data_IF_004792104362
#
_entry.id   IF_004792104362
#
_cell.length_a   1.000
_cell.length_b   1.000
_cell.length_c   1.000
_cell.angle_alpha   90.00
_cell.angle_beta   90.00
_cell.angle_gamma   90.00
#
_symmetry.space_group_name_H-M   'P 1'
#
loop_
_entity.id
_entity.type
_entity.pdbx_description
1 polymer ?
#
# COMPACT_ATOMS: atom_id res chain seq x y z
N UNK A 1 -29.40 -4.37 14.66
CA UNK A 1 -28.95 -2.89 15.49
C UNK A 1 -27.63 -2.51 14.68
N UNK A 2 -26.66 -3.85 14.35
CA UNK A 2 -25.35 -2.82 13.26
C UNK A 2 -25.45 -2.19 12.23
N UNK A 3 -26.80 -2.69 11.56
CA UNK A 3 -26.84 -2.18 10.19
C UNK A 3 -27.64 -0.55 10.65
N UNK A 4 -28.10 -0.54 11.62
CA UNK A 4 -28.76 0.74 11.78
C UNK A 4 -28.02 1.99 11.81
N UNK A 5 -26.59 1.59 12.51
CA UNK A 5 -25.38 2.15 13.59
C UNK A 5 -24.83 2.61 11.86
N UNK A 6 -24.23 1.72 11.28
CA UNK A 6 -23.24 2.45 10.08
C UNK A 6 -23.93 2.94 8.79
N UNK A 7 -25.31 2.87 8.83
CA UNK A 7 -26.30 3.67 7.88
C UNK A 7 -26.51 5.10 8.30
N UNK A 8 -26.56 5.52 10.02
CA UNK A 8 -26.62 6.30 10.51
C UNK A 8 -25.43 7.43 10.20
N UNK A 9 -24.33 6.61 10.60
CA UNK A 9 -23.03 7.18 10.72
C UNK A 9 -22.41 7.90 8.92
N UNK A 10 -23.04 6.93 8.01
CA UNK A 10 -22.83 7.44 6.85
C UNK A 10 -23.57 8.96 6.27
N UNK A 11 -24.90 8.62 7.24
CA UNK A 11 -25.92 9.94 6.49
C UNK A 11 -25.62 11.14 7.18
N UNK A 12 -25.05 10.89 8.58
CA UNK A 12 -24.48 11.94 9.19
C UNK A 12 -23.46 12.95 8.49
N UNK A 13 -22.08 11.85 8.23
CA UNK A 13 -21.11 12.28 6.89
C UNK A 13 -21.58 12.79 5.47
N UNK A 14 -22.61 12.42 5.16
CA UNK A 14 -22.73 12.97 4.00
C UNK A 14 -23.84 13.73 3.90
N UNK A 15 -24.56 14.10 5.06
CA UNK A 15 -25.69 15.25 5.10
C UNK A 15 -24.13 16.53 5.51
N UNK A 16 -23.53 15.74 6.10
CA UNK A 16 -22.21 17.45 6.54
C UNK A 16 -21.73 17.94 5.41
N UNK A 17 -21.33 16.42 4.56
CA UNK A 17 -20.21 17.12 3.55
C UNK A 17 -21.34 17.31 2.14
N UNK A 18 -22.18 17.19 2.12
CA UNK A 18 -23.27 17.38 0.80
C UNK A 18 -22.72 18.46 0.27
N UNK A 19 -22.34 19.86 0.67
CA UNK A 19 -22.17 21.08 0.26
C UNK A 19 -20.72 21.37 -0.50
N UNK A 20 -20.29 20.25 -0.27
CA UNK A 20 -18.83 20.27 -0.76
C UNK A 20 -18.52 19.31 -1.69
N UNK A 21 -19.89 18.74 -2.07
CA UNK A 21 -19.67 17.58 -3.63
C UNK A 21 -20.22 18.26 -4.28
N UNK A 22 -19.84 17.68 -5.52
CA UNK A 22 -19.81 18.19 -6.85
C UNK A 22 -19.76 17.41 -7.97
N UNK A 23 -19.16 16.13 -7.93
CA UNK A 23 -18.63 15.42 -8.75
C UNK A 23 -19.45 13.43 -8.09
N UNK A 24 -19.84 12.71 -9.03
CA UNK A 24 -19.74 11.44 -8.50
C UNK A 24 -19.04 10.28 -9.75
N UNK A 25 -18.03 9.38 -9.58
CA UNK A 25 -17.72 8.57 -10.35
C UNK A 25 -18.11 7.02 -9.99
N UNK A 26 -18.87 6.76 -10.97
CA UNK A 26 -18.72 5.39 -10.65
C UNK A 26 -18.73 3.78 -11.33
N UNK A 27 -18.22 2.73 -10.99
CA UNK A 27 -17.86 2.01 -11.83
C UNK A 27 -19.33 0.54 -11.81
N UNK A 28 -19.37 -0.18 -12.23
CA UNK A 28 -20.64 -1.03 -13.23
C UNK A 28 -20.18 -2.26 -13.39
N UNK A 29 -20.69 -3.07 -12.94
CA UNK A 29 -21.18 -4.58 -13.77
C UNK A 29 -22.29 -4.86 -13.51
N UNK A 30 -23.05 -5.30 -15.21
CA UNK A 30 -24.34 -5.43 -15.09
C UNK A 30 -24.29 -7.35 -15.97
N UNK A 31 -25.05 -7.83 -15.86
CA UNK A 31 -25.23 -9.43 -16.25
C UNK A 31 -26.95 -9.04 -16.87
N UNK A 32 -26.85 -9.61 -18.60
CA UNK A 32 -28.55 -10.07 -17.87
C UNK A 32 -29.13 -11.36 -17.61
N UNK A 33 -30.42 -11.14 -16.67
CA UNK A 33 -31.20 -12.30 -16.22
C UNK A 33 -32.61 -12.04 -16.78
N UNK A 34 -33.05 -13.40 -17.44
CA UNK A 34 -34.23 -13.19 -17.52
C UNK A 34 -34.60 -11.89 -18.42
N UNK A 35 -33.88 -11.92 -19.80
CA UNK A 35 -34.06 -10.87 -20.48
C UNK A 35 -33.70 -9.27 -19.88
N UNK A 36 -33.78 -9.18 -18.87
CA UNK A 36 -33.32 -7.90 -17.71
C UNK A 36 -31.87 -8.02 -17.07
N UNK A 37 -31.62 -6.35 -17.60
CA UNK A 37 -30.06 -5.84 -17.02
C UNK A 37 -30.52 -6.23 -15.33
N UNK A 38 -29.45 -7.13 -14.56
CA UNK A 38 -29.43 -6.69 -13.04
C UNK A 38 -27.72 -6.16 -12.95
N UNK A 39 -27.65 -5.60 -11.95
CA UNK A 39 -26.14 -4.69 -11.49
C UNK A 39 -26.23 -5.65 -10.35
N UNK A 40 -24.66 -6.64 -10.89
CA UNK A 40 -24.18 -7.22 -10.09
C UNK A 40 -23.17 -6.47 -8.48
N UNK A 41 -22.20 -5.55 -8.97
CA UNK A 41 -21.37 -4.95 -8.31
C UNK A 41 -21.55 -3.37 -8.81
N UNK A 42 -21.61 -2.67 -7.97
CA UNK A 42 -21.22 -1.25 -8.55
C UNK A 42 -20.43 -0.69 -7.19
N UNK A 43 -19.88 0.31 -7.62
CA UNK A 43 -18.96 1.27 -6.69
C UNK A 43 -19.28 2.68 -7.05
N UNK A 44 -19.77 3.80 -5.92
CA UNK A 44 -19.95 4.69 -6.28
C UNK A 44 -19.01 5.49 -5.07
N UNK A 45 -18.27 6.74 -6.01
CA UNK A 45 -17.83 7.71 -4.97
C UNK A 45 -18.17 9.37 -5.18
N UNK A 46 -18.82 9.55 -4.65
CA UNK A 46 -18.88 10.83 -4.31
C UNK A 46 -17.40 11.80 -4.29
N UNK A 47 -17.55 12.79 -4.82
CA UNK A 47 -16.20 13.66 -4.47
C UNK A 47 -16.52 15.09 -4.45
N UNK A 48 -15.82 15.88 -4.09
CA UNK A 48 -15.88 17.43 -3.63
C UNK A 48 -15.03 17.82 -5.09
N UNK A 49 -14.88 17.08 -6.03
CA UNK A 49 -14.06 18.06 -7.36
C UNK A 49 -14.98 17.95 -8.63
N UNK A 50 -14.49 18.30 -9.52
CA UNK A 50 -15.60 18.72 -10.64
C UNK A 50 -15.01 18.10 -11.89
N UNK A 51 -15.40 17.19 -12.23
CA UNK A 51 -15.14 16.81 -13.99
C UNK A 51 -14.99 17.68 -14.96
N UNK A 52 -13.80 18.12 -15.88
CA UNK A 52 -14.24 19.08 -17.17
C UNK A 52 -15.00 18.66 -18.11
N UNK A 53 -15.37 17.26 -18.35
CA UNK A 53 -15.91 17.10 -19.49
C UNK A 53 -16.57 15.41 -18.52
N UNK A 54 -18.15 15.19 -18.89
CA UNK A 54 -18.55 13.82 -18.69
C UNK A 54 -17.37 13.45 -18.95
N UNK A 55 -16.96 12.12 -18.39
CA UNK A 55 -16.38 10.54 -18.76
C UNK A 55 -17.43 9.19 -19.00
N UNK A 56 -17.21 8.63 -20.04
CA UNK A 56 -18.16 7.73 -20.27
C UNK A 56 -17.31 6.20 -21.12
N UNK A 57 -17.03 5.32 -20.24
CA UNK A 57 -16.16 4.27 -20.87
C UNK A 57 -17.38 2.92 -20.45
N UNK A 58 -17.53 2.50 -21.84
CA UNK A 58 -18.69 1.03 -21.38
C UNK A 58 -17.60 -0.10 -22.24
N UNK A 59 -17.86 -1.12 -22.10
CA UNK A 59 -17.73 -2.13 -22.64
C UNK A 59 -18.78 -2.79 -22.82
N UNK A 60 -19.52 -3.39 -23.48
CA UNK A 60 -20.89 -4.07 -23.87
C UNK A 60 -21.34 -5.54 -24.84
N UNK A 61 -21.42 -6.41 -24.47
CA UNK A 61 -21.92 -7.73 -25.05
C UNK A 61 -23.07 -8.01 -24.47
N UNK A 62 -23.93 -9.06 -25.29
CA UNK A 62 -25.10 -9.27 -25.50
C UNK A 62 -25.67 -9.88 -23.85
N UNK A 63 -24.56 -9.94 -22.87
CA UNK A 63 -24.91 -10.82 -21.47
C UNK A 63 -24.40 -9.88 -20.60
N UNK A 64 -23.07 -9.18 -20.83
CA UNK A 64 -22.77 -8.54 -19.46
C UNK A 64 -22.34 -6.93 -20.19
N UNK A 65 -22.38 -6.17 -19.05
CA UNK A 65 -22.11 -4.60 -19.63
C UNK A 65 -20.97 -4.22 -17.97
N UNK A 66 -19.65 -3.55 -18.55
CA UNK A 66 -19.16 -3.32 -17.94
C UNK A 66 -18.57 -1.58 -17.65
N UNK A 67 -18.72 -0.47 -17.04
CA UNK A 67 -18.39 0.45 -17.69
C UNK A 67 -18.17 1.66 -16.25
N UNK A 68 -17.88 2.39 -16.64
CA UNK A 68 -17.47 3.81 -15.43
C UNK A 68 -17.93 5.25 -16.13
N UNK A 69 -18.59 5.94 -15.37
CA UNK A 69 -19.02 7.13 -15.79
C UNK A 69 -18.40 8.36 -14.40
N UNK A 70 -18.16 9.23 -14.89
CA UNK A 70 -17.99 10.04 -14.06
C UNK A 70 -18.79 11.48 -14.29
N UNK A 71 -19.37 12.56 -13.65
CA UNK A 71 -20.11 13.35 -14.19
C UNK A 71 -20.09 14.40 -12.62
N UNK A 72 -20.65 15.82 -13.34
CA UNK A 72 -20.45 16.45 -12.09
C UNK A 72 -22.23 16.20 -11.52
N UNK A 73 -22.80 16.84 -10.37
CA UNK A 73 -23.90 16.34 -9.90
C UNK A 73 -24.06 17.56 -9.24
N UNK A 74 -25.04 17.67 -8.71
CA UNK A 74 -26.02 18.55 -7.85
C UNK A 74 -25.97 17.69 -6.60
N UNK A 75 -26.56 18.53 -5.64
CA UNK A 75 -26.86 18.26 -4.23
C UNK A 75 -27.96 17.64 -4.15
N UNK A 76 -28.84 17.90 -4.91
CA UNK A 76 -30.10 17.33 -5.27
C UNK A 76 -30.00 15.98 -5.91
N UNK A 77 -29.25 16.21 -6.74
CA UNK A 77 -29.22 14.95 -7.66
C UNK A 77 -28.40 13.41 -6.88
N UNK A 78 -27.59 14.81 -5.69
CA UNK A 78 -26.66 13.48 -4.81
C UNK A 78 -28.04 12.50 -4.22
N UNK A 79 -28.62 13.20 -3.48
CA UNK A 79 -29.48 12.96 -2.19
C UNK A 79 -30.96 11.74 -3.03
N UNK A 80 -31.21 12.27 -4.26
CA UNK A 80 -32.02 11.44 -4.99
C UNK A 80 -31.21 9.88 -5.52
N UNK A 81 -29.96 9.79 -5.76
CA UNK A 81 -29.32 8.80 -6.21
C UNK A 81 -28.82 8.03 -5.33
N UNK A 82 -28.56 8.57 -4.22
CA UNK A 82 -28.30 7.73 -2.86
C UNK A 82 -29.66 6.90 -2.38
N UNK A 83 -30.62 7.68 -2.17
CA UNK A 83 -32.20 7.25 -2.06
C UNK A 83 -32.46 5.76 -2.56
N UNK A 84 -31.97 6.14 -4.12
CA UNK A 84 -32.44 4.63 -5.45
C UNK A 84 -31.27 3.60 -5.11
N UNK A 85 -30.16 4.02 -4.61
CA UNK A 85 -28.76 3.13 -4.13
C UNK A 85 -29.45 2.72 -3.04
N UNK A 86 -30.18 2.87 -1.93
CA UNK A 86 -30.43 2.35 -0.76
C UNK A 86 -31.59 1.60 -0.74
N UNK A 87 -32.09 1.05 -1.72
CA UNK A 87 -33.42 0.29 -2.01
C UNK A 87 -32.96 -0.89 -3.09
N UNK A 88 -31.66 -0.45 -3.50
CA UNK A 88 -31.27 -1.55 -4.49
C UNK A 88 -31.58 -0.95 -5.87
N UNK A 89 -31.67 0.34 -6.12
CA UNK A 89 -31.66 1.21 -7.68
C UNK A 89 -30.62 1.23 -8.09
N UNK A 90 -30.14 0.83 -9.21
CA UNK A 90 -28.72 1.60 -9.42
C UNK A 90 -28.55 2.47 -11.06
N UNK A 91 -28.79 3.42 -10.92
CA UNK A 91 -29.23 4.43 -12.12
C UNK A 91 -28.07 4.28 -12.91
N UNK A 92 -28.34 4.04 -14.16
CA UNK A 92 -27.15 3.75 -15.34
C UNK A 92 -27.36 4.79 -16.42
N UNK A 93 -26.90 5.54 -17.09
CA UNK A 93 -27.36 6.76 -18.03
C UNK A 93 -28.92 7.37 -17.82
N UNK A 94 -30.00 6.08 -18.53
CA UNK A 94 -31.07 7.06 -18.38
C UNK A 94 -32.16 5.74 -18.09
N UNK A 95 -31.28 4.89 -17.34
CA UNK A 95 -31.97 3.63 -17.34
C UNK A 95 -31.76 3.06 -15.46
N UNK A 96 -32.22 2.62 -15.09
CA UNK A 96 -32.52 2.31 -13.76
C UNK A 96 -32.71 0.67 -13.79
N UNK A 97 -31.58 0.26 -13.08
CA UNK A 97 -31.12 -1.38 -12.96
C UNK A 97 -31.07 -1.78 -11.69
N UNK A 98 -32.30 -2.62 -11.11
CA UNK A 98 -31.91 -2.71 -9.74
C UNK A 98 -30.69 -4.15 -9.51
N UNK A 99 -30.62 -4.41 -8.19
CA UNK A 99 -29.51 -4.58 -7.60
C UNK A 99 -29.67 -6.11 -7.83
N UNK A 100 -28.87 -7.07 -8.30
CA UNK A 100 -29.49 -8.83 -8.22
C UNK A 100 -29.25 -9.28 -6.65
N UNK A 101 -30.62 -9.55 -6.41
CA UNK A 101 -30.93 -10.23 -5.32
C UNK A 101 -31.26 -11.06 -4.91
N UNK A 102 -31.54 -11.86 -3.65
CA UNK A 102 -31.84 -13.26 -3.64
C UNK A 102 -33.47 -13.07 -3.34
N UNK A 103 -34.34 -13.72 -3.58
CA UNK A 103 -35.52 -13.85 -3.45
C UNK A 103 -36.41 -13.39 -2.10
N UNK A 104 -35.59 -14.23 -1.17
CA UNK A 104 -35.37 -14.66 -0.01
C UNK A 104 -35.06 -13.64 1.32
N UNK A 105 -34.02 -12.42 0.93
CA UNK A 105 -33.86 -11.70 1.34
C UNK A 105 -34.03 -10.09 0.74
N UNK A 106 -35.13 -9.53 1.55
CA UNK A 106 -35.30 -8.40 0.94
C UNK A 106 -34.79 -7.10 2.18
N UNK A 107 -33.92 -7.18 2.77
CA UNK A 107 -33.05 -6.39 3.41
C UNK A 107 -31.88 -5.71 3.17
N UNK A 108 -31.59 -4.91 2.52
CA UNK A 108 -29.91 -4.72 2.84
C UNK A 108 -28.93 -4.91 3.88
N UNK A 109 -28.27 -5.66 4.09
CA UNK A 109 -26.94 -5.25 5.03
C UNK A 109 -26.26 -4.33 4.89
N UNK A 110 -25.83 -3.27 5.80
CA UNK A 110 -24.55 -2.60 6.08
C UNK A 110 -23.52 -2.78 6.68
N UNK A 111 -22.57 -2.84 5.81
CA UNK A 111 -20.99 -2.82 6.26
C UNK A 111 -20.60 -1.42 6.50
N UNK A 112 -19.99 -0.68 7.38
CA UNK A 112 -19.33 0.22 7.74
C UNK A 112 -17.51 -0.41 7.74
N UNK A 113 -16.64 0.83 7.19
CA UNK A 113 -15.38 0.39 7.56
C UNK A 113 -14.88 -0.23 8.53
N UNK A 114 -14.12 -1.49 8.74
CA UNK A 114 -13.35 -2.19 9.71
C UNK A 114 -12.11 -1.14 9.97
N UNK A 115 -12.58 -0.61 11.86
CA UNK A 115 -10.99 0.14 12.02
C UNK A 115 -9.84 -1.03 11.84
N UNK A 116 -9.51 -1.60 11.36
CA UNK A 116 -8.59 -2.89 11.89
C UNK A 116 -7.41 -2.22 10.97
N UNK A 117 -7.63 -1.80 9.85
CA UNK A 117 -6.46 -1.28 9.22
C UNK A 117 -6.19 -0.01 8.93
N UNK A 118 -5.03 0.56 9.03
CA UNK A 118 -5.15 1.44 9.14
C UNK A 118 -4.66 2.24 7.60
N UNK A 119 -4.82 2.43 6.42
CA UNK A 119 -5.16 3.43 5.41
C UNK A 119 -4.77 5.15 5.60
N UNK A 120 -3.70 5.72 5.38
CA UNK A 120 -3.57 6.89 5.70
C UNK A 120 -5.04 7.86 5.66
N UNK A 121 -6.07 7.36 5.09
CA UNK A 121 -6.87 8.43 4.49
C UNK A 121 -8.27 7.21 4.75
N UNK A 122 -9.28 7.60 6.18
CA UNK A 122 -10.60 7.61 6.05
C UNK A 122 -11.82 8.07 5.50
N UNK A 123 -12.08 6.70 4.79
CA UNK A 123 -13.17 7.36 3.34
C UNK A 123 -14.51 6.40 4.05
N UNK A 124 -15.54 7.28 4.29
CA UNK A 124 -16.94 6.53 4.83
C UNK A 124 -17.21 5.54 3.52
N UNK A 125 -17.71 4.71 4.09
CA UNK A 125 -17.71 3.65 3.37
C UNK A 125 -19.49 2.84 3.86
N UNK A 126 -20.52 2.65 2.89
CA UNK A 126 -21.77 1.92 2.66
C UNK A 126 -21.38 1.22 1.91
N UNK A 127 -21.62 -0.38 2.14
CA UNK A 127 -21.89 -1.84 1.26
C UNK A 127 -23.31 -2.28 1.79
N UNK A 128 -23.88 -2.38 0.11
CA UNK A 128 -25.05 -2.57 0.26
C UNK A 128 -25.45 -3.85 -0.65
N UNK A 129 -25.84 -4.93 0.08
CA UNK A 129 -25.29 -6.52 -0.10
C UNK A 129 -26.62 -7.44 -0.46
N UNK A 130 -26.64 -7.55 -1.66
CA UNK A 130 -27.95 -8.11 -2.50
C UNK A 130 -28.17 -9.83 -1.73
N UNK A 131 -26.91 -10.10 -1.41
CA UNK A 131 -27.00 -11.66 -1.03
C UNK A 131 -26.24 -12.32 -1.11
N UNK A 132 -25.95 -13.62 -0.79
CA UNK A 132 -24.42 -14.77 -1.02
C UNK A 132 -24.62 -15.71 -1.96
N UNK A 133 -26.20 -16.04 -2.54
CA UNK A 133 -26.68 -17.15 -2.82
C UNK A 133 -26.37 -17.65 -3.89
N UNK A 134 -26.25 -16.83 -5.06
CA UNK A 134 -26.15 -17.43 -6.30
C UNK A 134 -24.76 -17.28 -6.98
N UNK A 135 -24.40 -18.04 -6.94
CA UNK A 135 -22.64 -18.68 -7.90
C UNK A 135 -23.27 -18.00 -9.58
N UNK A 136 -22.93 -17.18 -9.57
CA UNK A 136 -22.78 -16.57 -10.85
C UNK A 136 -22.67 -17.85 -12.15
N UNK A 137 -21.98 -18.63 -12.32
CA UNK A 137 -21.86 -19.57 -12.79
C UNK A 137 -22.99 -20.40 -13.32
N UNK A 138 -24.17 -20.21 -12.33
CA UNK A 138 -25.42 -20.74 -12.62
C UNK A 138 -26.55 -19.82 -13.47
N UNK A 139 -26.07 -18.30 -13.66
CA UNK A 139 -26.85 -17.72 -13.57
C UNK A 139 -26.53 -16.44 -15.30
N UNK A 140 -25.20 -16.54 -15.34
CA UNK A 140 -24.52 -16.32 -16.85
C UNK A 140 -23.59 -17.15 -17.70
N UNK A 141 -23.46 -17.35 -18.40
CA UNK A 141 -22.75 -18.33 -19.35
C UNK A 141 -21.42 -18.06 -19.68
N UNK A 142 -20.54 -17.73 -18.47
CA UNK A 142 -19.05 -17.18 -18.29
C UNK A 142 -18.44 -17.56 -19.53
N UNK A 143 -18.60 -18.86 -20.20
CA UNK A 143 -17.39 -19.16 -21.48
C UNK A 143 -18.19 -18.43 -22.58
N UNK A 144 -19.22 -17.86 -23.17
CA UNK A 144 -19.96 -17.48 -23.43
C UNK A 144 -19.62 -15.66 -23.75
N UNK A 145 -19.52 -15.26 -22.42
CA UNK A 145 -18.84 -14.01 -22.18
C UNK A 145 -17.97 -14.08 -22.79
N UNK A 146 -16.80 -14.70 -21.96
CA UNK A 146 -15.40 -14.37 -22.57
C UNK A 146 -15.19 -15.03 -23.94
N UNK A 147 -15.92 -15.61 -24.62
CA UNK A 147 -15.83 -15.62 -25.99
C UNK A 147 -16.60 -14.23 -26.68
N UNK A 148 -17.10 -13.95 -26.36
CA UNK A 148 -17.83 -12.47 -26.61
C UNK A 148 -17.36 -11.26 -26.70
N UNK A 149 -16.24 -10.89 -25.35
CA UNK A 149 -14.86 -10.26 -25.25
C UNK A 149 -14.12 -10.22 -25.88
N UNK A 150 -13.53 -11.38 -26.23
CA UNK A 150 -12.62 -11.67 -27.12
C UNK A 150 -12.60 -11.38 -28.75
N UNK A 151 -14.07 -11.19 -29.26
CA UNK A 151 -14.59 -10.77 -30.68
C UNK A 151 -14.75 -9.08 -30.51
N UNK A 152 -14.88 -8.86 -29.63
CA UNK A 152 -14.99 -7.11 -29.58
C UNK A 152 -13.74 -6.25 -30.50
N UNK A 153 -14.48 -5.49 -30.92
CA UNK A 153 -13.45 -4.33 -31.74
C UNK A 153 -12.16 -4.01 -31.25
N UNK A 154 -11.98 -3.70 -29.62
CA UNK A 154 -11.15 -3.46 -28.92
C UNK A 154 -10.83 -4.67 -27.51
N UNK A 155 -10.45 -6.31 -28.15
CA UNK A 155 -10.50 -7.75 -27.55
C UNK A 155 -10.01 -7.80 -26.45
N UNK A 156 -10.57 -8.39 -25.43
CA UNK A 156 -10.23 -8.48 -24.04
C UNK A 156 -9.99 -9.98 -23.84
N UNK A 157 -9.06 -10.54 -23.21
CA UNK A 157 -8.84 -11.65 -23.07
C UNK A 157 -9.85 -12.68 -21.69
N UNK A 158 -10.85 -11.87 -21.53
CA UNK A 158 -11.49 -12.30 -20.62
C UNK A 158 -12.19 -11.60 -19.94
N UNK A 159 -13.48 -11.67 -18.64
CA UNK A 159 -14.12 -11.43 -17.78
C UNK A 159 -13.11 -11.04 -16.61
N UNK A 160 -11.95 -11.21 -16.18
CA UNK A 160 -10.81 -10.84 -15.73
C UNK A 160 -10.22 -9.59 -15.91
N UNK A 161 -9.83 -9.60 -17.08
CA UNK A 161 -9.23 -8.78 -18.10
C UNK A 161 -9.97 -7.60 -18.10
N UNK A 162 -11.36 -7.13 -18.46
CA UNK A 162 -12.22 -5.76 -18.37
C UNK A 162 -12.12 -5.61 -16.89
N UNK A 163 -12.65 -6.60 -16.03
CA UNK A 163 -13.03 -6.02 -14.59
C UNK A 163 -11.80 -5.29 -13.96
N UNK A 164 -10.62 -5.78 -13.96
CA UNK A 164 -8.85 -5.27 -14.10
C UNK A 164 -8.99 -3.66 -14.90
N UNK A 165 -9.23 -3.47 -15.94
CA UNK A 165 -9.14 -2.70 -17.01
C UNK A 165 -10.38 -1.64 -15.89
N UNK A 166 -11.40 -1.72 -15.76
CA UNK A 166 -12.05 -0.65 -14.96
C UNK A 166 -11.88 -0.05 -13.65
N UNK A 167 -10.95 -1.02 -13.11
CA UNK A 167 -10.26 -0.76 -11.67
C UNK A 167 -11.03 -1.70 -10.90
N UNK A 168 -11.32 -2.84 -10.64
CA UNK A 168 -12.38 -4.16 -9.94
C UNK A 168 -11.10 -4.83 -9.23
N UNK A 169 -10.13 -4.31 -8.36
CA UNK A 169 -9.08 -4.76 -7.53
C UNK A 169 -9.41 -6.29 -7.39
N UNK A 170 -8.02 -7.52 -7.62
CA UNK A 170 -8.54 -8.68 -7.22
C UNK A 170 -9.33 -9.58 -7.68
N UNK A 171 -9.60 -9.07 -8.70
CA UNK A 171 -10.79 -10.40 -8.92
C UNK A 171 -10.55 -10.74 -10.36
N UNK A 172 -9.79 -11.67 -10.30
CA UNK A 172 -9.83 -12.65 -11.29
C UNK A 172 -11.20 -13.28 -11.48
N UNK A 173 -11.99 -13.12 -10.96
CA UNK A 173 -13.15 -13.84 -11.31
C UNK A 173 -14.48 -13.16 -10.86
N UNK A 174 -15.64 -12.63 -11.16
CA UNK A 174 -16.56 -11.94 -11.08
C UNK A 174 -16.57 -11.49 -9.36
N UNK A 175 -17.15 -11.10 -8.66
CA UNK A 175 -17.50 -10.47 -7.06
C UNK A 175 -18.39 -11.34 -7.00
N UNK A 176 -17.85 -12.37 -6.01
CA UNK A 176 -18.93 -13.87 -5.03
C UNK A 176 -20.17 -12.94 -4.64
N UNK A 177 -19.99 -12.18 -4.09
CA UNK A 177 -21.14 -10.81 -3.55
C UNK A 177 -21.38 -10.11 -4.75
N UNK A 178 -22.72 -9.67 -4.59
CA UNK A 178 -23.82 -8.97 -5.10
C UNK A 178 -23.34 -7.46 -4.35
N UNK A 179 -23.19 -6.93 -4.53
CA UNK A 179 -22.81 -5.51 -3.90
C UNK A 179 -22.90 -4.16 -4.60
N UNK A 180 -23.86 -3.05 -3.78
CA UNK A 180 -23.50 -1.29 -4.28
C UNK A 180 -22.74 -0.67 -2.95
N UNK A 181 -21.62 -0.55 -3.30
CA UNK A 181 -20.38 0.51 -2.84
C UNK A 181 -20.56 1.74 -2.94
N UNK A 182 -20.65 2.15 -1.92
CA UNK A 182 -21.08 3.85 -1.89
C UNK A 182 -20.00 4.47 -0.98
N UNK A 183 -18.71 5.13 -1.71
CA UNK A 183 -17.87 6.21 -0.81
C UNK A 183 -18.00 7.49 -0.83
N UNK A 184 -17.79 8.28 -0.08
CA UNK A 184 -17.63 9.44 0.10
C UNK A 184 -16.52 10.27 0.37
N UNK A 185 -16.27 10.71 -0.65
CA UNK A 185 -14.42 11.31 -0.74
C UNK A 185 -14.44 12.72 0.15
N UNK A 186 -13.52 12.41 1.45
CA UNK A 186 -13.38 13.57 1.84
C UNK A 186 -13.29 15.12 1.42
N UNK A 187 -14.06 16.56 1.94
CA UNK A 187 -14.12 17.90 1.48
C UNK A 187 -13.04 18.42 1.97
N UNK A 188 -12.26 17.83 2.29
CA UNK A 188 -10.77 18.01 2.70
C UNK A 188 -9.93 17.40 2.30
N UNK A 189 -8.62 17.28 1.99
CA UNK A 189 -6.80 16.62 2.17
C UNK A 189 -6.36 17.59 3.11
N UNK A 190 -5.33 16.50 3.43
CA UNK A 190 -3.64 16.88 3.32
C UNK A 190 -2.79 16.81 2.00
N UNK A 191 -2.09 17.61 1.71
CA UNK A 191 -1.19 17.50 0.72
C UNK A 191 0.06 16.96 0.91
N UNK A 192 0.29 15.45 1.33
CA UNK A 192 1.62 14.96 1.40
C UNK A 192 2.97 15.50 0.77
N UNK A 193 2.75 16.06 -0.53
CA UNK A 193 4.01 16.48 -1.09
C UNK A 193 4.87 18.03 -0.90
N UNK A 194 4.05 19.11 0.15
CA UNK A 194 4.01 19.81 0.43
C UNK A 194 4.09 20.07 1.86
N UNK A 195 3.96 18.57 2.39
CA UNK A 195 4.25 18.99 4.21
C UNK A 195 5.41 18.51 4.53
N UNK A 196 6.29 19.16 5.66
CA UNK A 196 7.52 18.56 5.87
C UNK A 196 8.03 19.14 7.25
N UNK A 197 9.01 18.42 7.61
CA UNK A 197 9.74 18.81 8.91
C UNK A 197 11.00 18.72 9.00
N UNK A 198 11.13 19.97 9.15
CA UNK A 198 12.50 20.60 8.84
C UNK A 198 13.26 21.35 10.34
N UNK A 199 14.49 20.81 10.74
CA UNK A 199 15.12 21.73 12.31
C UNK A 199 14.31 22.16 12.78
N UNK A 200 12.88 21.49 13.40
CA UNK A 200 12.20 21.78 14.24
C UNK A 200 10.70 22.56 13.26
N UNK A 201 10.94 23.20 12.12
CA UNK A 201 10.23 23.76 11.63
C UNK A 201 8.85 23.14 10.70
N UNK A 202 7.93 22.19 11.20
CA UNK A 202 6.33 22.04 10.35
C UNK A 202 5.55 22.74 9.49
N UNK A 203 5.68 22.55 8.25
CA UNK A 203 4.96 22.93 7.28
C UNK A 203 4.09 22.30 7.15
N UNK A 204 2.50 22.79 6.90
CA UNK A 204 1.42 21.78 6.74
C UNK A 204 0.46 22.38 5.16
N UNK A 205 0.14 21.31 4.50
CA UNK A 205 -0.31 21.84 3.58
C UNK A 205 -1.59 21.32 3.50
N UNK A 206 -2.90 21.90 3.11
CA UNK A 206 -4.03 21.29 2.85
C UNK A 206 -4.78 21.89 1.58
N UNK A 207 -5.95 21.34 1.11
CA UNK A 207 -7.09 21.29 0.31
C UNK A 207 -8.23 21.50 0.32
N UNK A 208 -8.74 22.17 0.36
CA UNK A 208 -10.17 22.10 0.56
C UNK A 208 -11.48 22.39 -0.72
N UNK A 209 -12.41 21.92 -0.55
CA UNK A 209 -13.71 22.51 -1.75
C UNK A 209 -14.30 24.07 -0.65
N UNK A 210 -14.00 24.89 -1.78
CA UNK A 210 -14.57 26.12 -1.42
C UNK A 210 -15.51 26.53 -0.91
N UNK A 211 -16.87 25.38 -0.65
CA UNK A 211 -17.87 25.56 -0.49
C UNK A 211 -17.85 24.93 0.90
N UNK A 212 -17.01 24.00 1.60
CA UNK A 212 -16.67 23.13 2.51
C UNK A 212 -16.55 24.23 3.91
N UNK A 213 -17.24 24.60 4.96
CA UNK A 213 -17.28 25.22 6.26
C UNK A 213 -15.24 25.08 6.73
N UNK A 214 -14.94 25.97 6.95
CA UNK A 214 -13.41 26.28 7.53
C UNK A 214 -13.47 25.82 9.19
N UNK A 215 -14.40 26.15 9.68
CA UNK A 215 -15.18 26.05 10.94
C UNK A 215 -15.24 24.10 11.33
N UNK A 216 -15.52 23.80 9.93
CA UNK A 216 -15.72 22.02 10.34
C UNK A 216 -14.42 21.47 9.98
N UNK A 217 -13.26 22.28 9.73
CA UNK A 217 -12.08 21.44 9.65
C UNK A 217 -11.59 21.16 11.13
N UNK A 218 -11.10 20.20 11.36
CA UNK A 218 -9.75 20.19 12.47
C UNK A 218 -8.58 19.22 12.23
N UNK A 219 -7.73 20.68 12.59
CA UNK A 219 -6.40 19.64 12.21
C UNK A 219 -5.20 19.44 13.84
N UNK A 220 -5.21 18.37 13.93
CA UNK A 220 -4.90 18.02 15.63
C UNK A 220 -3.27 17.91 15.08
N UNK A 221 -2.48 17.68 15.73
CA UNK A 221 -0.76 17.60 15.70
C UNK A 221 -0.82 16.91 16.88
N UNK A 222 0.08 15.57 16.82
CA UNK A 222 1.31 14.81 17.90
C UNK A 222 2.58 14.94 17.78
N UNK A 223 3.03 15.24 18.87
CA UNK A 223 4.77 15.60 18.15
C UNK A 223 5.58 14.19 18.89
N UNK A 224 6.37 13.71 18.36
CA UNK A 224 7.33 12.73 18.98
C UNK A 224 9.04 13.21 18.80
N UNK A 225 9.36 12.15 19.92
CA UNK A 225 9.63 11.03 20.44
C UNK A 225 8.89 10.93 21.62
N UNK A 226 8.12 12.00 22.10
CA UNK A 226 7.77 12.14 23.50
C UNK A 226 6.64 12.62 23.61
N UNK A 227 4.85 11.57 23.01
CA UNK A 227 4.08 12.87 22.17
C UNK A 227 2.89 12.91 24.13
N UNK A 228 3.72 13.16 25.02
CA UNK A 228 3.25 13.76 26.63
C UNK A 228 1.61 14.48 25.76
N UNK A 229 0.92 14.90 26.69
CA UNK A 229 -0.13 15.82 26.53
C UNK A 229 -0.29 17.10 26.08
N UNK A 230 1.14 17.79 26.95
CA UNK A 230 1.69 18.98 26.28
C UNK A 230 2.16 18.78 25.03
N UNK A 231 2.27 18.04 24.42
CA UNK A 231 3.20 18.06 22.84
C UNK A 231 1.92 17.74 21.98
N UNK A 232 0.38 18.31 22.19
CA UNK A 232 -0.37 17.58 21.38
C UNK A 232 -0.97 19.09 21.56
N UNK A 233 -1.55 19.34 20.41
CA UNK A 233 -2.57 19.88 19.94
C UNK A 233 -3.41 20.57 18.86
N UNK A 234 -4.62 21.42 18.90
CA UNK A 234 -5.51 21.29 17.35
C UNK A 234 -4.19 22.99 16.95
N UNK A 235 -4.38 23.23 15.75
CA UNK A 235 -3.58 23.82 15.01
C UNK A 235 -4.65 24.21 13.96
N UNK A 236 -5.81 24.04 14.07
CA UNK A 236 -6.90 24.47 12.63
C UNK A 236 -7.00 25.51 12.72
N UNK A 237 -6.67 26.18 13.59
CA UNK A 237 -7.19 28.21 13.58
C UNK A 237 -5.87 28.76 12.88
N UNK A 238 -4.40 28.14 12.95
CA UNK A 238 -3.18 28.46 12.23
C UNK A 238 -3.60 28.29 10.95
N UNK A 239 -4.17 27.76 10.03
CA UNK A 239 -4.34 27.62 8.76
C UNK A 239 -4.74 28.96 8.28
N UNK A 240 -3.85 29.30 7.17
CA UNK A 240 -4.00 30.30 6.33
C UNK A 240 -4.58 30.07 5.01
N UNK A 241 -5.66 30.77 5.42
CA UNK A 241 -6.94 29.65 3.55
C UNK A 241 -6.63 30.98 2.83
N UNK A 242 -6.35 30.27 1.41
CA UNK A 242 -6.43 31.06 0.10
C UNK A 242 -7.45 30.62 -0.75
N UNK A 243 -7.83 31.29 -1.60
CA UNK A 243 -9.04 30.65 -2.63
C UNK A 243 -8.24 30.56 -3.79
N UNK A 244 -8.41 29.13 -4.42
CA UNK A 244 -8.01 29.55 -5.94
C UNK A 244 -8.57 28.68 -6.82
N UNK A 245 -10.07 28.94 -7.47
CA UNK A 245 -10.90 28.53 -7.92
C UNK A 245 -11.73 27.91 -7.60
N UNK A 246 -11.86 26.46 -7.42
CA UNK A 246 -12.94 25.64 -6.66
C UNK A 246 -12.32 24.98 -5.68
N UNK A 247 -10.86 25.45 -5.01
CA UNK A 247 -10.07 24.91 -3.67
C UNK A 247 -9.63 26.00 -3.10
N UNK A 248 -9.71 25.99 -1.87
CA UNK A 248 -9.15 26.79 -0.87
C UNK A 248 -7.78 26.06 -0.18
N UNK A 249 -6.68 26.86 -0.63
CA UNK A 249 -5.25 26.08 0.32
C UNK A 249 -5.35 26.42 1.27
N UNK A 250 -4.78 25.57 2.21
CA UNK A 250 -4.82 26.22 3.49
C UNK A 250 -2.66 25.99 3.96
N UNK A 251 -2.44 26.95 4.14
CA UNK A 251 -1.06 26.48 4.83
C UNK A 251 -1.20 27.16 6.26
N UNK A 252 0.08 26.14 6.99
CA UNK A 252 0.58 26.49 8.40
C UNK A 252 1.98 26.19 8.35
N UNK A 253 2.72 27.17 9.53
CA UNK A 253 3.75 26.76 9.39
C UNK A 253 4.33 27.06 11.12
N UNK A 254 4.58 25.97 11.86
CA UNK A 254 4.94 26.04 13.06
C UNK A 254 6.18 25.67 13.76
N UNK A 255 6.94 26.36 14.64
CA UNK A 255 7.96 25.87 15.10
C UNK A 255 7.68 25.09 16.40
N UNK A 256 8.23 24.14 16.64
CA UNK A 256 7.94 22.69 17.44
C UNK A 256 9.35 22.61 17.68
N UNK A 257 9.65 22.45 18.99
CA UNK A 257 11.21 22.25 20.32
C UNK A 257 11.08 20.51 19.98
N UNK A 258 12.18 20.07 19.66
CA UNK A 258 12.60 18.65 19.66
C UNK A 258 11.75 17.93 18.83
N UNK A 259 11.66 18.06 17.80
CA UNK A 259 10.57 17.58 16.90
C UNK A 259 11.07 16.79 16.19
N UNK A 260 11.04 15.24 16.40
CA UNK A 260 11.83 14.42 15.10
C UNK A 260 10.61 13.76 13.91
N UNK A 261 9.50 13.80 14.20
CA UNK A 261 8.53 13.78 13.88
C UNK A 261 7.14 14.38 14.27
N UNK A 262 5.95 14.51 13.39
CA UNK A 262 4.86 14.96 13.88
C UNK A 262 4.16 13.93 13.07
N UNK A 263 2.81 13.84 13.94
CA UNK A 263 1.27 13.29 12.86
C UNK A 263 0.32 13.99 13.11
N UNK A 264 0.10 14.12 11.86
CA UNK A 264 -1.42 14.71 11.52
C UNK A 264 -2.55 14.76 11.50
N UNK A 265 -3.71 15.19 12.81
CA UNK A 265 -4.68 14.53 12.12
C UNK A 265 -5.68 15.53 11.71
N UNK A 266 -6.13 15.47 10.29
CA UNK A 266 -6.90 15.59 9.72
C UNK A 266 -8.94 15.47 10.06
N UNK A 267 -9.41 16.15 11.05
CA UNK A 267 -10.89 15.57 10.35
C UNK A 267 -11.97 16.48 9.58
N UNK A 268 -12.90 16.45 9.13
CA UNK A 268 -14.31 16.84 8.41
C UNK A 268 -15.51 16.67 9.71
N UNK A 269 -15.37 18.15 10.39
CA UNK A 269 -16.58 17.74 11.48
C UNK A 269 -16.28 16.99 12.59
N UNK A 270 -16.57 16.05 12.94
CA UNK A 270 -16.61 14.60 14.12
C UNK A 270 -15.83 13.60 13.25
N UNK A 271 -15.76 13.50 12.00
CA UNK A 271 -15.20 12.32 11.54
C UNK A 271 -13.34 12.69 11.23
N UNK A 272 -12.45 11.93 11.60
CA UNK A 272 -11.42 11.94 10.98
C UNK A 272 -10.97 11.58 9.77
N UNK A 273 -10.63 12.03 8.48
CA UNK A 273 -10.40 12.15 7.52
C UNK A 273 -9.13 11.19 7.11
N UNK A 274 -8.41 11.94 7.33
CA UNK A 274 -6.47 12.07 7.77
C UNK A 274 -5.40 11.46 8.53
N UNK A 275 -4.62 10.55 8.38
CA UNK A 275 -3.87 10.66 9.37
C UNK A 275 -2.48 10.28 8.76
N UNK A 276 -1.41 11.19 9.10
CA UNK A 276 -0.01 11.44 8.02
C UNK A 276 0.87 11.36 8.93
N UNK A 277 2.02 10.93 9.09
CA UNK A 277 3.34 11.29 9.21
C UNK A 277 4.31 12.31 8.69
N UNK A 278 4.86 13.30 9.22
CA UNK A 278 5.80 14.03 8.65
C UNK A 278 7.13 13.84 9.55
N UNK A 279 8.39 13.81 8.86
CA UNK A 279 9.44 13.29 9.72
C UNK A 279 10.58 14.26 9.35
N UNK A 280 11.30 14.73 10.53
CA UNK A 280 12.20 15.76 10.89
C UNK A 280 13.04 15.40 9.47
N UNK A 281 13.55 15.79 8.16
CA UNK A 281 14.54 15.39 7.34
C UNK A 281 15.75 15.82 7.76
N UNK A 282 15.96 16.34 9.13
CA UNK A 282 17.21 16.80 9.53
C UNK A 282 17.19 15.99 10.58
N UNK A 283 16.87 15.06 11.18
CA UNK A 283 16.69 14.49 12.29
C UNK A 283 16.70 13.03 11.81
N UNK A 284 17.64 12.52 12.01
CA UNK A 284 17.26 10.71 12.10
C UNK A 284 16.66 10.11 12.77
N UNK A 285 15.01 9.15 13.06
CA UNK A 285 14.85 8.60 13.47
C UNK A 285 15.53 7.60 14.18
N UNK A 286 16.28 7.11 13.61
CA UNK A 286 17.28 5.54 14.02
C UNK A 286 17.70 6.05 15.16
N UNK A 287 17.85 5.66 16.69
CA UNK A 287 18.86 5.52 17.86
C UNK A 287 20.01 4.84 17.28
N UNK A 288 20.02 3.75 16.73
CA UNK A 288 21.33 2.92 16.41
C UNK A 288 21.81 3.99 15.10
N UNK A 289 21.80 4.39 14.59
CA UNK A 289 22.28 5.32 13.45
C UNK A 289 22.67 6.79 14.49
N UNK A 290 22.45 7.63 15.29
CA UNK A 290 22.52 8.31 16.37
C UNK A 290 23.62 7.90 17.43
N UNK A 291 23.72 6.96 17.88
CA UNK A 291 24.39 6.40 18.83
C UNK A 291 25.77 6.20 18.17
N UNK A 292 25.75 5.48 16.45
CA UNK A 292 27.05 5.14 15.92
C UNK A 292 27.47 6.29 15.15
N UNK A 293 27.09 7.26 15.27
CA UNK A 293 27.54 8.47 14.65
C UNK A 293 28.81 9.22 15.52
N UNK A 294 28.22 9.09 16.95
CA UNK A 294 29.14 9.49 17.95
C UNK A 294 30.30 8.99 17.78
N UNK A 295 30.21 8.30 16.74
CA UNK A 295 32.08 7.38 17.32
C UNK A 295 32.59 6.97 15.54
N UNK A 296 31.83 7.37 14.78
CA UNK A 296 31.84 7.32 13.27
C UNK A 296 31.12 8.46 12.25
N UNK A 297 32.00 9.25 12.76
CA UNK A 297 31.75 10.96 11.88
C UNK A 297 31.24 10.79 10.30
N UNK A 298 30.03 11.43 9.84
CA UNK A 298 29.76 10.78 8.42
C UNK A 298 29.50 9.44 7.94
N UNK A 299 29.91 8.31 8.95
CA UNK A 299 29.87 7.21 8.62
C UNK A 299 31.22 6.78 7.92
N UNK A 300 31.88 7.40 7.63
CA UNK A 300 33.51 7.77 7.10
C UNK A 300 34.52 5.82 7.68
N UNK A 301 33.97 5.19 8.65
CA UNK A 301 34.75 4.14 8.63
C UNK A 301 33.84 2.79 8.09
N UNK A 302 32.33 3.13 9.05
CA UNK A 302 31.84 2.16 8.07
C UNK A 302 31.49 2.05 6.50
N UNK A 303 31.56 3.22 5.78
CA UNK A 303 31.71 3.46 4.23
C UNK A 303 33.03 2.49 3.86
N UNK A 304 34.34 3.18 4.36
CA UNK A 304 35.45 1.84 4.22
C UNK A 304 35.42 0.88 4.32
N UNK A 305 35.09 0.31 5.50
CA UNK A 305 34.91 -0.74 5.83
C UNK A 305 33.60 -1.70 4.78
N UNK A 306 32.55 -0.89 3.96
CA UNK A 306 31.52 -1.86 3.04
C UNK A 306 32.80 -1.44 1.53
N UNK A 307 33.42 -0.97 1.43
CA UNK A 307 33.37 -0.25 -0.07
C UNK A 307 34.85 -0.06 -0.24
N UNK A 308 36.10 -0.58 0.37
CA UNK A 308 37.70 -0.50 0.59
C UNK A 308 37.74 -1.93 -0.44
N UNK A 309 38.22 -1.93 -1.65
CA UNK A 309 38.63 -2.83 -2.24
C UNK A 309 40.25 -3.58 -1.99
N UNK A 310 41.51 -2.64 -1.71
CA UNK A 310 42.34 -3.31 -0.76
C UNK A 310 42.48 -4.15 0.48
N UNK A 311 41.53 -4.08 1.25
CA UNK A 311 41.29 -4.48 2.48
C UNK A 311 40.46 -6.05 2.35
N UNK A 312 41.33 -6.91 3.76
CA UNK A 312 40.50 -8.40 3.49
C UNK A 312 39.16 -8.03 3.55
N UNK A 313 39.02 -9.47 3.27
CA UNK A 313 37.18 -9.67 3.15
C UNK A 313 36.47 -9.28 4.40
N UNK A 314 37.33 -9.65 5.30
CA UNK A 314 36.85 -9.35 7.14
C UNK A 314 36.12 -8.06 7.14
N UNK A 315 36.58 -7.37 6.42
CA UNK A 315 36.15 -5.29 6.41
C UNK A 315 34.78 -5.11 6.09
N UNK A 316 34.39 -6.21 5.27
CA UNK A 316 33.34 -5.95 4.29
C UNK A 316 32.56 -7.11 5.45
N UNK A 317 32.20 -8.10 6.00
CA UNK A 317 31.56 -8.77 6.73
C UNK A 317 31.89 -7.85 8.22
N UNK A 318 32.08 -7.38 8.60
CA UNK A 318 32.06 -6.16 10.12
C UNK A 318 31.29 -4.92 9.32
N UNK A 319 31.44 -4.39 8.19
CA UNK A 319 30.62 -3.51 7.75
C UNK A 319 29.32 -3.82 7.40
N UNK A 320 28.67 -4.97 6.81
CA UNK A 320 27.80 -5.32 6.38
C UNK A 320 26.56 -5.86 7.59
N UNK A 321 27.28 -6.52 8.78
CA UNK A 321 27.15 -6.94 10.12
C UNK A 321 26.71 -5.14 10.96
N UNK A 322 27.58 -4.15 10.78
CA UNK A 322 27.00 -3.28 11.48
C UNK A 322 26.22 -2.28 10.88
N UNK A 323 26.06 -2.37 9.15
CA UNK A 323 24.86 -1.77 8.61
C UNK A 323 23.13 -2.41 9.08
N UNK A 324 23.32 -4.19 9.13
CA UNK A 324 22.57 -4.64 9.50
C UNK A 324 21.51 -4.55 10.89
N UNK A 325 23.12 -3.75 11.76
CA UNK A 325 22.46 -3.71 13.28
C UNK A 325 21.99 -1.95 12.83
N UNK A 326 22.74 -1.25 11.94
CA UNK A 326 21.50 -0.04 12.27
C UNK A 326 20.80 0.15 11.76
N UNK A 327 20.20 -0.80 10.71
CA UNK A 327 18.48 -1.04 9.67
C UNK A 327 17.79 -1.74 10.85
N UNK A 328 18.01 -1.64 12.32
CA UNK A 328 17.14 -2.52 13.09
C UNK A 328 17.40 -3.87 13.20
N UNK A 329 17.87 -4.27 12.97
CA UNK A 329 18.33 -6.42 12.61
C UNK A 329 19.48 -6.59 14.02
N UNK A 330 19.23 -7.80 13.95
CA UNK A 330 20.51 -8.50 15.41
C UNK A 330 21.36 -9.10 14.51
N UNK A 331 22.58 -8.42 14.07
CA UNK A 331 23.67 -9.49 13.54
C UNK A 331 24.30 -10.35 14.68
N UNK A 332 24.68 -11.51 14.17
CA UNK A 332 25.80 -12.44 14.95
C UNK A 332 27.10 -12.94 13.40
N UNK A 333 28.07 -12.22 14.00
CA UNK A 333 29.34 -12.94 13.32
C UNK A 333 30.02 -14.05 13.82
N UNK A 334 30.11 -15.48 13.54
CA UNK A 334 30.26 -16.30 14.30
C UNK A 334 31.85 -16.25 14.57
N UNK A 335 32.05 -17.00 15.85
CA UNK A 335 33.97 -16.69 16.18
C UNK A 335 34.59 -17.55 15.23
N UNK A 336 35.49 -17.08 15.00
CA UNK A 336 37.17 -17.55 14.02
C UNK A 336 36.77 -18.68 14.17
N UNK A 337 37.02 -19.45 15.23
CA UNK A 337 37.20 -21.10 15.50
C UNK A 337 36.52 -21.93 14.77
N UNK A 338 34.82 -21.33 14.36
CA UNK A 338 34.01 -22.23 13.55
C UNK A 338 34.46 -22.25 12.07
N UNK A 339 35.45 -22.88 11.77
CA UNK A 339 35.81 -23.06 10.09
C UNK A 339 34.43 -23.37 9.03
N UNK A 340 33.68 -23.68 9.39
CA UNK A 340 32.36 -24.11 8.37
C UNK A 340 31.11 -23.37 8.94
N UNK A 341 31.51 -22.28 10.00
CA UNK A 341 30.22 -21.07 10.25
C UNK A 341 30.32 -20.40 8.49
N UNK A 342 28.97 -19.77 8.74
CA UNK A 342 28.82 -18.47 7.63
C UNK A 342 29.29 -17.52 8.37
N UNK A 343 29.40 -16.06 7.50
CA UNK A 343 30.04 -15.13 7.83
C UNK A 343 29.25 -14.53 8.47
N UNK A 344 28.29 -14.23 8.65
CA UNK A 344 26.83 -13.36 9.46
C UNK A 344 25.62 -14.67 9.43
N UNK A 345 25.23 -14.20 10.40
CA UNK A 345 23.43 -15.13 10.76
C UNK A 345 22.82 -13.49 11.23
N UNK A 346 21.78 -13.42 10.74
CA UNK A 346 21.21 -12.08 11.01
C UNK A 346 19.76 -12.70 11.66
N UNK A 347 19.41 -12.41 12.70
CA UNK A 347 17.90 -12.76 13.49
C UNK A 347 17.01 -11.77 13.66
N UNK A 348 16.22 -11.41 12.85
CA UNK A 348 15.01 -10.40 12.52
C UNK A 348 14.14 -11.16 13.25
N UNK A 349 13.40 -9.89 14.13
CA UNK A 349 12.36 -10.66 15.42
C UNK A 349 12.17 -11.89 15.85
N UNK A 350 13.42 -12.89 16.07
CA UNK A 350 12.41 -14.25 16.37
C UNK A 350 12.23 -14.77 15.86
N UNK A 351 11.88 -14.15 14.46
CA UNK A 351 10.79 -15.00 13.23
C UNK A 351 11.71 -15.19 12.25
N UNK A 352 12.16 -14.69 11.38
CA UNK A 352 12.83 -14.78 10.54
C UNK A 352 14.65 -14.87 10.75
N UNK A 353 15.14 -15.55 10.06
CA UNK A 353 16.58 -15.87 10.10
C UNK A 353 17.25 -15.17 8.68
N UNK A 354 18.35 -14.71 8.35
CA UNK A 354 19.14 -14.01 7.44
C UNK A 354 20.68 -15.23 7.39
N UNK A 355 20.88 -15.90 6.34
CA UNK A 355 22.47 -16.64 6.79
C UNK A 355 23.30 -15.38 5.35
N UNK A 356 23.99 -15.30 5.79
CA UNK A 356 25.23 -14.28 4.48
C UNK A 356 26.08 -14.58 4.61
N UNK A 357 26.69 -14.96 3.20
CA UNK A 357 28.55 -14.69 2.36
C UNK A 357 28.49 -13.75 2.04
N UNK A 358 29.45 -13.07 2.38
CA UNK A 358 30.42 -11.70 1.83
C UNK A 358 31.05 -12.18 1.43
N UNK A 359 31.61 -11.50 -0.26
CA UNK A 359 32.73 -11.53 -1.17
C UNK A 359 33.11 -10.04 -1.73
N UNK A 360 34.25 -9.99 -1.96
CA UNK A 360 35.17 -9.04 -2.86
C UNK A 360 35.64 -9.54 -4.06
N UNK A 361 35.47 -10.97 -4.33
CA UNK A 361 35.85 -11.18 -5.62
C UNK A 361 34.76 -12.44 -6.36
N UNK A 362 34.20 -11.94 -7.66
CA UNK A 362 33.31 -12.56 -8.54
C UNK A 362 33.72 -14.23 -8.64
N UNK A 363 35.14 -14.45 -8.53
CA UNK A 363 36.07 -16.19 -8.60
C UNK A 363 35.32 -16.72 -7.77
N UNK A 364 34.92 -16.29 -6.25
CA UNK A 364 34.25 -17.17 -4.97
C UNK A 364 32.52 -16.99 -4.88
N UNK A 365 32.02 -15.96 -6.14
CA UNK A 365 30.44 -16.13 -5.68
C UNK A 365 30.31 -17.72 -5.16
N UNK A 366 30.00 -18.72 -6.87
CA UNK A 366 29.57 -19.65 -6.49
C UNK A 366 30.12 -20.77 -5.83
N UNK A 367 31.69 -20.69 -5.22
CA UNK A 367 32.05 -21.57 -4.04
C UNK A 367 31.11 -20.81 -2.99
N UNK A 368 30.88 -19.60 -2.76
CA UNK A 368 30.09 -19.88 -1.09
C UNK A 368 28.57 -19.71 -1.21
N UNK A 369 28.20 -19.60 -2.54
CA UNK A 369 26.94 -19.70 -3.10
C UNK A 369 26.48 -21.56 -2.70
N UNK A 370 27.31 -22.30 -2.94
CA UNK A 370 27.42 -23.75 -3.02
C UNK A 370 27.38 -23.67 -1.18
N UNK A 371 28.09 -22.99 -0.61
CA UNK A 371 28.36 -23.59 0.75
C UNK A 371 27.06 -22.91 2.04
N UNK A 372 26.93 -21.61 1.26
CA UNK A 372 25.03 -21.06 1.70
C UNK A 372 24.43 -22.56 1.72
N UNK A 373 24.06 -22.90 0.19
CA UNK A 373 23.23 -24.22 0.09
C UNK A 373 23.77 -25.44 1.15
N UNK A 374 24.17 -25.63 1.20
CA UNK A 374 25.21 -26.62 1.85
C UNK A 374 24.71 -26.29 3.61
N UNK A 375 24.67 -25.24 4.14
CA UNK A 375 24.24 -24.74 5.24
C UNK A 375 22.74 -24.87 5.51
N UNK A 376 22.04 -24.92 4.51
CA UNK A 376 20.39 -24.60 4.71
C UNK A 376 20.34 -25.90 5.06
N UNK A 377 20.48 -27.08 4.35
CA UNK A 377 19.94 -28.23 4.85
C UNK A 377 19.97 -28.72 6.19
N UNK A 378 21.10 -28.52 6.83
CA UNK A 378 21.34 -28.93 8.24
C UNK A 378 20.52 -27.94 9.50
N UNK A 379 20.14 -26.98 8.68
CA UNK A 379 19.26 -25.84 9.36
C UNK A 379 18.10 -26.23 9.99
N UNK A 380 17.32 -27.04 7.94
CA UNK A 380 15.79 -26.75 8.19
C UNK A 380 15.34 -28.08 8.74
N UNK A 381 16.63 -29.27 8.73
CA UNK A 381 16.42 -31.07 9.37
C UNK A 381 16.64 -30.80 10.72
N UNK A 382 17.48 -30.17 11.41
CA UNK A 382 18.02 -30.06 12.72
C UNK A 382 16.74 -29.01 13.23
N UNK A 383 16.11 -28.19 12.75
CA UNK A 383 15.42 -27.31 13.59
C UNK A 383 14.04 -27.41 13.48
N UNK A 384 13.81 -28.41 12.85
CA UNK A 384 12.38 -29.08 12.63
C UNK A 384 11.49 -29.27 13.56
N UNK A 385 10.71 -29.10 13.96
CA UNK A 385 9.93 -28.73 14.95
C UNK A 385 10.15 -27.29 16.29
N UNK A 386 11.53 -26.61 15.43
CA UNK A 386 11.58 -25.12 16.56
C UNK A 386 11.12 -23.80 15.50
N UNK A 387 10.56 -24.16 14.91
CA UNK A 387 9.91 -22.82 13.81
C UNK A 387 10.48 -22.21 12.81
N UNK A 388 12.10 -22.61 12.75
CA UNK A 388 12.38 -22.20 11.31
C UNK A 388 12.22 -23.27 9.90
N UNK A 389 12.08 -22.87 9.15
CA UNK A 389 11.48 -23.30 7.79
C UNK A 389 12.14 -22.38 6.78
N UNK A 390 11.47 -23.05 5.08
CA UNK A 390 11.90 -22.27 4.19
C UNK A 390 11.26 -20.77 3.89
N UNK A 391 10.03 -20.94 4.72
CA UNK A 391 8.85 -19.61 4.96
C UNK A 391 9.69 -18.41 5.44
N UNK A 392 10.65 -18.90 6.36
CA UNK A 392 11.39 -17.50 7.40
C UNK A 392 12.84 -17.90 7.72
N UNK A 393 13.59 -18.66 6.61
CA UNK A 393 14.64 -18.64 6.44
C UNK A 393 15.58 -18.05 4.51
N UNK A 394 16.33 -16.91 4.89
CA UNK A 394 16.72 -16.38 3.68
C UNK A 394 18.00 -16.86 3.17
N UNK A 395 19.08 -17.04 2.47
CA UNK A 395 20.12 -16.98 2.06
C UNK A 395 20.34 -15.95 1.18
N UNK A 396 22.02 -15.32 1.57
CA UNK A 396 22.12 -14.29 0.73
C UNK A 396 23.68 -13.84 0.94
N UNK A 397 23.69 -13.86 -0.44
CA UNK A 397 25.12 -13.63 -0.79
C UNK A 397 25.66 -12.05 -1.14
N UNK A 398 26.52 -11.44 -0.35
CA UNK A 398 27.10 -9.83 -0.10
C UNK A 398 28.04 -9.82 -1.06
N UNK A 399 27.89 -9.01 -2.08
CA UNK A 399 29.43 -8.72 -2.90
C UNK A 399 29.83 -6.81 -3.27
N UNK A 400 30.55 -6.38 -2.62
CA UNK A 400 31.10 -5.47 -2.99
C UNK A 400 31.60 -5.18 -4.92
N UNK A 401 30.52 -5.36 -5.52
CA UNK A 401 31.41 -5.15 -6.80
C UNK A 401 29.59 -5.05 -7.68
N UNK A 402 29.78 -4.01 -8.34
CA UNK A 402 28.95 -3.21 -9.41
C UNK A 402 27.90 -4.56 -9.62
N UNK A 403 26.49 -4.49 -10.15
CA UNK A 403 25.80 -5.44 -10.46
C UNK A 403 26.27 -5.78 -12.20
N UNK A 404 26.78 -4.39 -13.04
CA UNK A 404 27.05 -4.64 -14.11
C UNK A 404 28.37 -6.02 -14.52
N UNK A 405 28.73 -6.19 -13.08
CA UNK A 405 30.25 -7.16 -13.37
C UNK A 405 29.87 -8.56 -13.24
N UNK A 406 28.68 -9.12 -12.34
CA UNK A 406 28.16 -9.39 -11.92
C UNK A 406 26.91 -10.66 -12.84
N UNK A 407 26.84 -10.25 -14.30
CA UNK A 407 25.34 -10.37 -14.62
C UNK A 407 25.92 -12.30 -15.35
N UNK A 408 26.61 -12.60 -15.14
CA UNK A 408 26.86 -14.15 -15.49
C UNK A 408 26.67 -15.41 -14.09
N UNK A 409 26.85 -14.42 -12.98
CA UNK A 409 26.46 -15.62 -12.04
C UNK A 409 24.77 -15.17 -11.45
N UNK A 410 24.30 -13.85 -11.92
CA UNK A 410 22.63 -13.94 -11.62
C UNK A 410 22.37 -15.06 -11.60
N UNK A 411 21.91 -15.64 -12.66
CA UNK A 411 20.78 -16.44 -12.63
C UNK A 411 21.97 -18.30 -12.14
N UNK A 412 22.61 -18.57 -11.99
CA UNK A 412 23.14 -19.33 -10.96
C UNK A 412 22.89 -19.36 -9.69
N UNK A 413 22.65 -18.31 -8.98
CA UNK A 413 22.77 -18.02 -7.63
C UNK A 413 20.94 -17.99 -7.61
N UNK A 414 20.18 -17.76 -8.92
CA UNK A 414 18.80 -17.65 -8.60
C UNK A 414 17.91 -18.96 -8.74
N UNK A 415 18.68 -19.71 -9.07
CA UNK A 415 18.40 -21.02 -9.20
C UNK A 415 18.23 -21.91 -7.99
N UNK A 416 19.23 -21.62 -7.30
CA UNK A 416 20.10 -21.93 -5.91
C UNK A 416 19.32 -21.47 -4.41
N UNK A 417 18.50 -20.64 -5.26
CA UNK A 417 17.26 -19.76 -3.96
C UNK A 417 18.54 -18.61 -3.15
N UNK A 418 19.45 -18.43 -3.62
CA UNK A 418 20.21 -17.00 -3.19
C UNK A 418 20.09 -15.78 -3.71
N UNK A 419 19.82 -15.24 -2.80
CA UNK A 419 19.64 -13.86 -3.34
C UNK A 419 21.09 -13.26 -3.30
N UNK A 420 21.29 -12.17 -4.25
CA UNK A 420 22.36 -11.27 -4.25
C UNK A 420 22.16 -10.15 -3.90
N UNK A 421 22.77 -9.37 -2.75
CA UNK A 421 23.25 -8.28 -2.54
C UNK A 421 24.51 -7.51 -3.49
N UNK A 422 24.63 -6.68 -4.08
CA UNK A 422 25.40 -5.83 -4.59
C UNK A 422 25.89 -4.74 -4.14
N UNK A 423 26.94 -4.04 -4.57
CA UNK A 423 27.36 -2.63 -3.78
C UNK A 423 26.01 -1.78 -4.34
N UNK A 424 25.18 -1.54 -5.38
CA UNK A 424 24.37 -0.49 -5.52
C UNK A 424 23.19 -0.62 -4.38
N UNK A 425 22.66 -2.18 -4.08
CA UNK A 425 22.39 -2.41 -3.24
C UNK A 425 22.44 -1.76 -1.48
N UNK A 426 23.53 -2.24 -1.15
CA UNK A 426 24.33 -1.84 0.09
C UNK A 426 24.47 -0.01 0.05
N UNK A 427 24.67 0.70 -0.88
CA UNK A 427 24.51 2.21 -0.93
C UNK A 427 23.39 2.56 -1.03
N UNK A 428 22.04 1.89 -1.47
CA UNK A 428 20.75 2.20 -1.00
C UNK A 428 20.43 1.87 0.25
N UNK A 429 20.74 1.14 1.05
CA UNK A 429 20.30 0.61 2.38
C UNK A 429 21.41 1.34 3.26
N UNK A 430 22.07 2.29 3.11
CA UNK A 430 23.35 3.35 3.62
C UNK A 430 22.12 4.33 3.48
N UNK A 431 21.79 4.72 2.66
CA UNK A 431 20.75 6.32 2.19
C UNK A 431 19.49 6.24 2.97
N UNK A 432 19.14 5.17 3.19
CA UNK A 432 18.11 5.14 3.77
C UNK A 432 18.02 4.29 5.69
N UNK A 433 19.61 4.85 6.08
CA UNK A 433 19.45 4.15 7.77
C UNK A 433 18.98 5.73 8.52
N UNK A 434 18.65 6.77 7.88
CA UNK A 434 17.85 7.98 8.37
C UNK A 434 16.20 6.91 9.26
N UNK A 435 15.61 6.91 8.05
CA UNK A 435 14.67 6.14 8.05
C UNK A 435 14.17 4.67 7.34
N UNK A 436 14.77 3.93 8.63
CA UNK A 436 14.88 2.21 8.32
C UNK A 436 13.72 1.69 8.47
N UNK A 437 13.22 0.74 7.15
CA UNK A 437 11.75 0.06 6.89
C UNK A 437 11.84 -0.98 8.05
N UNK A 438 11.11 -1.04 8.62
CA UNK A 438 10.77 -2.09 9.63
C UNK A 438 11.66 -3.65 9.52
N UNK A 439 12.59 -3.63 10.30
CA UNK A 439 13.12 -5.64 9.75
C UNK A 439 12.32 -6.31 9.21
N UNK A 440 11.05 -6.67 9.68
CA UNK A 440 10.31 -7.54 8.64
C UNK A 440 9.97 -7.66 7.95
N UNK A 441 9.51 -6.42 7.44
CA UNK A 441 9.04 -5.51 5.89
C UNK A 441 10.66 -5.53 4.55
N UNK A 442 11.48 -5.20 5.44
CA UNK A 442 12.71 -5.82 4.80
C UNK A 442 13.05 -7.32 4.42
N UNK A 443 13.19 -7.95 5.17
CA UNK A 443 12.40 -9.81 4.73
C UNK A 443 11.94 -9.65 4.25
N UNK A 444 10.46 -9.34 4.09
CA UNK A 444 9.42 -9.66 3.27
C UNK A 444 9.81 -9.32 1.70
N UNK A 445 9.94 -8.25 1.59
CA UNK A 445 10.74 -7.56 0.31
C UNK A 445 11.84 -8.00 -0.32
N UNK A 446 12.53 -8.22 0.44
CA UNK A 446 13.60 -9.13 -0.04
C UNK A 446 13.13 -10.43 -0.44
N UNK A 447 12.14 -11.28 0.30
CA UNK A 447 12.07 -12.45 -0.12
C UNK A 447 11.27 -12.73 -1.09
N UNK A 448 10.18 -11.84 -1.52
CA UNK A 448 9.52 -11.27 -2.77
C UNK A 448 10.14 -11.08 -3.91
N UNK A 449 11.08 -10.19 -3.69
CA UNK A 449 12.64 -10.28 -4.43
C UNK A 449 13.22 -11.42 -5.35
N UNK A 450 13.05 -11.99 -4.34
CA UNK A 450 13.81 -13.32 -4.96
C UNK A 450 12.53 -14.26 -5.77
N UNK A 451 11.38 -14.45 -5.10
CA UNK A 451 10.71 -15.06 -5.59
C UNK A 451 9.81 -14.79 -7.19
N UNK A 452 9.88 -13.60 -7.27
CA UNK A 452 9.71 -12.51 -8.43
C UNK A 452 10.49 -12.63 -9.53
N UNK A 453 11.67 -12.93 -8.95
CA UNK A 453 12.83 -13.00 -10.05
C UNK A 453 12.85 -14.61 -10.32
N UNK A 454 12.75 -15.72 -9.78
CA UNK A 454 12.30 -17.01 -10.07
C UNK A 454 11.03 -17.16 -10.96
N UNK A 455 10.12 -16.32 -10.75
CA UNK A 455 8.78 -16.86 -11.86
C UNK A 455 9.18 -16.26 -12.91
N UNK A 456 10.15 -15.32 -13.42
CA UNK A 456 10.35 -14.51 -14.28
C UNK A 456 11.28 -15.25 -15.18
N UNK A 457 12.42 -15.81 -14.47
CA UNK A 457 13.36 -16.93 -15.29
C UNK A 457 12.48 -18.11 -15.51
N UNK A 458 11.41 -18.97 -15.04
CA UNK A 458 11.07 -19.94 -15.08
C UNK A 458 10.14 -19.77 -16.46
N UNK A 459 9.00 -18.56 -16.57
CA UNK A 459 8.83 -18.39 -18.04
C UNK A 459 9.59 -18.07 -19.12
N UNK A 460 10.74 -17.52 -18.95
CA UNK A 460 11.49 -17.66 -20.01
C UNK A 460 12.37 -18.87 -20.29
N UNK A 461 12.58 -19.32 -19.70
CA UNK A 461 12.62 -20.92 -20.42
C UNK A 461 11.41 -21.87 -20.79
N UNK A 462 10.66 -21.63 -20.60
CA UNK A 462 9.52 -22.47 -21.34
C UNK A 462 8.62 -21.72 -22.22
N UNK A 463 9.09 -20.06 -22.99
CA UNK A 463 8.66 -19.64 -24.16
C UNK A 463 9.81 -19.97 -24.82
#
# INVERSE_FOLDING_TARGET
MQNSIALNDFRENLNRWLVGLSGINYQFVLIRVNEEWKCVKAHFQLTSWTYPEPVHSEISTPDLRVGSIQKNVSPEEIETFISDLLIGNVPIYSEIVSLLRNESNDKPSYSGPSPFFEPSDFIPKLEIVGGQSHYLPFIANLKKINDDLRCLDTPFDGLADVLSFFGFENSNQLPQVQSIIISIHPPVTLDPSKCSLEDGELNVSLAKNTKFPVEDINLGIRIFPNPRLDRRCQIGDQVDWKTQEQIDIGQCKLTLENASSVELLLSAGKTTVSRYFVFDQTRSLNPRLQTYIQYDKDLRVLKDSLFSTSKESRYLESGIATLAYLLGVTPLNPPLLLTDAPDLILDISQQYFVIIECTTKISDLRAKAGKLVDRKFPILTNSFGQGINNENLLLVLVVNLPKAQIIDEAAFLLKNEVLLITKEDIELALNNLQFPSQPSEIFKQAKEKLQTNLSLAQYRTTS
#
